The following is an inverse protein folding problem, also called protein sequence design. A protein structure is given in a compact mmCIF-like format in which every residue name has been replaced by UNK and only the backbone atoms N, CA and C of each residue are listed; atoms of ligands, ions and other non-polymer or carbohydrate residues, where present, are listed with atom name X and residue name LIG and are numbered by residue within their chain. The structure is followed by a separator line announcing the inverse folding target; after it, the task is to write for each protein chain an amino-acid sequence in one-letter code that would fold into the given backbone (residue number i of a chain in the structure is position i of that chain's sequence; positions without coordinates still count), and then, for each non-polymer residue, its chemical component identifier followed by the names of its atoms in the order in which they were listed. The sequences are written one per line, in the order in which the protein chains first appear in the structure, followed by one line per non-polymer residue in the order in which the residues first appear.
data_IF_836275004521
#
_entry.id   IF_836275004521
#
_cell.length_a   1.000
_cell.length_b   1.000
_cell.length_c   1.000
_cell.angle_alpha   90.00
_cell.angle_beta   90.00
_cell.angle_gamma   90.00
#
_symmetry.space_group_name_H-M   'P 1'
#
loop_
_entity.id
_entity.type
_entity.pdbx_description
1 polymer ?
#
# COMPACT_ATOMS: atom_id res chain seq x y z
N UNK A 1 -10.50 3.71 34.41
CA UNK A 1 -10.84 2.53 33.16
C UNK A 1 -9.11 2.59 32.68
N UNK A 2 -8.36 2.15 32.23
CA UNK A 2 -6.81 2.12 31.83
C UNK A 2 -6.85 2.25 30.66
N UNK A 3 -6.52 3.68 29.71
CA UNK A 3 -6.28 4.04 28.79
C UNK A 3 -5.26 2.87 27.97
N UNK A 4 -5.82 2.08 27.13
CA UNK A 4 -4.16 1.13 26.07
C UNK A 4 -4.12 2.04 25.01
N UNK A 5 -3.07 2.32 25.26
CA UNK A 5 -2.51 2.97 24.09
C UNK A 5 -1.48 2.22 23.29
N UNK A 6 -2.35 1.92 21.42
CA UNK A 6 -2.04 1.40 20.92
C UNK A 6 -0.78 1.48 20.12
N UNK A 7 -0.09 2.27 20.59
CA UNK A 7 1.23 2.69 19.91
C UNK A 7 2.41 2.50 20.94
N UNK A 8 3.33 1.69 19.87
CA UNK A 8 4.48 1.10 20.24
C UNK A 8 5.47 2.07 21.02
N UNK A 9 5.61 1.82 22.55
CA UNK A 9 6.32 2.00 22.85
C UNK A 9 8.07 2.55 22.45
N UNK A 10 8.03 4.11 22.36
CA UNK A 10 9.49 4.22 21.73
C UNK A 10 10.63 3.83 22.62
N UNK A 11 11.77 3.27 22.01
CA UNK A 11 13.42 3.34 22.69
C UNK A 11 13.98 4.72 22.30
N UNK A 12 14.55 5.44 22.44
CA UNK A 12 15.48 6.39 22.11
C UNK A 12 16.77 5.61 21.77
N UNK A 13 17.16 4.63 22.49
CA UNK A 13 18.78 4.08 21.97
C UNK A 13 18.22 3.31 20.85
N UNK A 14 16.92 2.96 20.40
CA UNK A 14 17.25 2.73 18.39
C UNK A 14 16.95 3.23 17.54
N UNK A 15 16.40 4.76 18.40
CA UNK A 15 16.26 5.87 17.20
C UNK A 15 17.74 6.39 17.18
N UNK A 16 18.55 6.56 17.78
CA UNK A 16 20.19 6.66 18.26
C UNK A 16 20.48 6.05 17.60
N UNK A 17 20.62 4.67 17.52
CA UNK A 17 21.35 3.21 16.56
C UNK A 17 20.96 3.66 15.50
N UNK A 18 19.82 3.43 15.20
CA UNK A 18 19.29 3.71 13.70
C UNK A 18 19.92 5.05 12.89
N UNK A 19 19.99 6.22 13.51
CA UNK A 19 20.80 7.32 13.12
C UNK A 19 21.95 7.46 12.67
N UNK A 20 23.08 6.51 13.73
CA UNK A 20 24.61 6.53 13.57
C UNK A 20 24.53 5.15 12.60
N UNK A 21 23.70 4.61 12.15
CA UNK A 21 24.00 3.45 11.28
C UNK A 21 24.25 3.77 9.88
N UNK A 22 25.22 3.35 9.31
CA UNK A 22 25.63 3.90 7.85
C UNK A 22 24.09 3.74 6.90
N UNK A 23 24.24 4.12 6.16
CA UNK A 23 22.68 3.79 5.13
C UNK A 23 23.44 2.87 4.25
N UNK A 24 23.29 1.33 4.21
CA UNK A 24 23.47 0.69 2.89
C UNK A 24 22.86 0.99 1.95
N UNK A 25 23.02 1.06 0.79
CA UNK A 25 22.61 1.27 -0.11
C UNK A 25 21.23 0.98 -0.27
N UNK A 26 20.19 1.92 0.36
CA UNK A 26 18.41 1.34 0.05
C UNK A 26 17.98 1.58 -1.08
N UNK A 27 17.76 -0.01 -1.29
CA UNK A 27 17.14 -0.03 -2.57
C UNK A 27 16.03 1.17 -3.01
N UNK A 28 16.17 1.07 -4.18
CA UNK A 28 15.26 2.72 -4.67
C UNK A 28 13.89 2.44 -4.87
N UNK A 29 13.37 1.13 -3.64
CA UNK A 29 11.50 1.39 -4.09
C UNK A 29 11.02 1.80 -2.22
N UNK A 30 11.43 2.53 -1.63
CA UNK A 30 11.26 3.35 -0.58
C UNK A 30 10.91 4.83 -0.61
N UNK A 31 9.76 5.02 -0.10
CA UNK A 31 9.07 6.40 -0.32
C UNK A 31 8.51 6.72 1.11
N UNK A 32 8.25 7.94 1.51
CA UNK A 32 7.78 9.05 2.25
C UNK A 32 6.66 8.06 2.88
N UNK A 33 5.62 7.74 2.00
CA UNK A 33 4.09 7.00 2.70
C UNK A 33 3.86 6.03 1.79
N UNK A 34 2.14 5.14 1.94
CA UNK A 34 1.89 4.57 1.31
C UNK A 34 1.05 5.36 -0.04
N UNK A 35 0.63 6.21 0.11
CA UNK A 35 0.13 6.85 -0.69
C UNK A 35 0.94 7.27 -2.00
N UNK A 36 2.64 7.76 -1.33
CA UNK A 36 3.46 8.14 -2.53
C UNK A 36 3.68 6.62 -3.09
N UNK A 37 4.21 5.70 -2.84
CA UNK A 37 3.94 4.25 -3.10
C UNK A 37 2.77 4.37 -4.08
N UNK A 38 2.46 4.15 -3.52
CA UNK A 38 0.59 3.94 -4.59
C UNK A 38 0.59 4.83 -5.93
N UNK A 39 0.52 5.67 -5.57
CA UNK A 39 0.75 6.99 -6.82
C UNK A 39 1.77 6.48 -7.91
N UNK A 40 3.01 6.50 -7.46
CA UNK A 40 4.26 5.49 -8.30
C UNK A 40 3.94 4.38 -8.84
N UNK A 41 3.25 3.36 -8.37
CA UNK A 41 2.75 2.98 -8.88
C UNK A 41 1.89 2.52 -9.96
N UNK A 42 0.36 3.41 -10.19
CA UNK A 42 -0.44 3.82 -10.85
C UNK A 42 0.62 4.60 -11.90
N UNK A 43 1.61 5.47 -11.34
CA UNK A 43 2.06 6.25 -12.64
C UNK A 43 3.03 5.56 -13.61
N UNK A 44 3.60 4.70 -13.02
CA UNK A 44 4.30 3.16 -13.78
C UNK A 44 3.28 2.61 -14.77
N UNK A 45 2.28 1.91 -13.93
CA UNK A 45 1.22 1.29 -14.70
C UNK A 45 0.75 1.83 -15.79
N UNK A 46 0.52 3.04 -15.68
CA UNK A 46 -0.16 4.27 -16.83
C UNK A 46 0.93 4.30 -18.54
N UNK A 47 2.15 4.30 -17.76
CA UNK A 47 3.67 4.10 -18.85
C UNK A 47 3.54 2.90 -18.91
N UNK A 48 3.86 1.80 -18.81
CA UNK A 48 3.52 0.59 -19.28
C UNK A 48 2.36 0.10 -19.66
N UNK A 49 1.02 0.61 -19.89
CA UNK A 49 -0.15 0.15 -20.16
C UNK A 49 -1.05 1.27 -20.57
N UNK A 50 -0.94 2.30 -21.51
CA UNK A 50 -1.71 3.17 -22.09
C UNK A 50 -3.18 3.43 -22.13
N UNK A 51 -3.58 2.64 -21.94
CA UNK A 51 -4.87 1.88 -21.85
C UNK A 51 -5.80 1.87 -20.72
N UNK A 52 -4.67 1.85 -19.25
CA UNK A 52 -5.08 2.04 -17.95
C UNK A 52 -5.82 3.22 -17.87
N UNK A 53 -7.05 3.63 -17.55
CA UNK A 53 -7.90 4.44 -17.37
C UNK A 53 -8.72 4.40 -16.40
N UNK A 54 -8.87 2.92 -15.80
CA UNK A 54 -9.55 2.68 -14.56
C UNK A 54 -9.09 1.51 -13.35
N UNK A 55 -9.50 1.71 -12.32
CA UNK A 55 -8.83 0.65 -11.18
C UNK A 55 -9.81 0.85 -10.59
N UNK A 56 -10.37 -0.96 -9.54
CA UNK A 56 -11.50 -1.58 -9.02
C UNK A 56 -10.43 -0.73 -7.56
N UNK A 57 -11.27 -0.58 -6.63
CA UNK A 57 -11.18 -0.29 -5.09
C UNK A 57 -12.41 -0.83 -4.57
N UNK A 58 -12.19 -1.55 -2.88
CA UNK A 58 -12.96 -2.09 -2.72
C UNK A 58 -14.01 -0.68 -2.01
N UNK A 59 -15.25 -0.73 -1.56
CA UNK A 59 -16.07 0.19 -0.79
C UNK A 59 -15.88 0.52 0.59
N UNK A 60 -14.96 -0.01 1.04
CA UNK A 60 -14.23 0.10 2.28
C UNK A 60 -12.47 0.61 2.40
N UNK A 61 -12.73 1.89 1.62
CA UNK A 61 -11.12 2.57 1.66
C UNK A 61 -11.34 3.96 2.10
N UNK A 62 -9.78 4.32 2.15
CA UNK A 62 -9.34 5.34 2.96
C UNK A 62 -9.58 6.81 1.71
N UNK A 63 -10.23 7.87 2.33
CA UNK A 63 -10.55 8.72 1.36
C UNK A 63 -9.31 9.12 0.40
N UNK A 64 -8.11 9.42 1.55
CA UNK A 64 -7.20 10.01 0.75
C UNK A 64 -6.31 8.82 -0.08
N UNK A 65 -7.00 7.66 -0.25
CA UNK A 65 -6.49 6.45 -1.69
C UNK A 65 -6.96 7.03 -2.39
N UNK A 66 -8.15 7.22 -2.24
CA UNK A 66 -9.41 7.56 -3.80
C UNK A 66 -8.79 8.76 -4.27
N UNK A 67 -8.56 9.73 -3.50
CA UNK A 67 -8.14 10.93 -4.09
C UNK A 67 -6.55 11.13 -4.68
N UNK A 68 -5.86 9.89 -4.03
CA UNK A 68 -4.36 9.91 -5.12
C UNK A 68 -4.71 9.31 -5.95
N UNK A 69 -6.08 8.37 -6.49
CA UNK A 69 -6.09 7.89 -7.42
C UNK A 69 -6.83 8.66 -8.55
N UNK A 70 -7.53 9.23 -8.54
CA UNK A 70 -8.41 10.22 -9.28
C UNK A 70 -7.80 11.56 -9.52
N UNK A 71 -6.98 12.63 -8.84
CA UNK A 71 -5.67 13.34 -8.87
C UNK A 71 -4.56 12.82 -10.03
N UNK A 72 -4.36 11.58 -10.83
CA UNK A 72 -3.51 11.00 -11.93
C UNK A 72 -4.36 10.77 -13.05
N UNK A 73 -5.59 11.28 -12.65
CA UNK A 73 -6.97 10.88 -14.13
C UNK A 73 -6.92 9.40 -14.13
N UNK A 74 -7.44 8.71 -12.92
CA UNK A 74 -7.54 7.34 -13.31
C UNK A 74 -8.71 7.43 -12.57
N UNK A 75 -10.00 6.45 -13.32
CA UNK A 75 -11.51 6.48 -13.01
C UNK A 75 -11.23 5.48 -11.86
N UNK A 76 -11.90 5.65 -10.99
CA UNK A 76 -11.94 4.64 -9.49
C UNK A 76 -13.73 4.04 -9.83
N UNK A 77 -13.43 2.40 -10.07
CA UNK A 77 -14.64 1.77 -9.70
C UNK A 77 -14.71 1.44 -8.25
N UNK A 78 -16.03 0.60 -7.58
CA UNK A 78 -15.96 0.13 -6.28
C UNK A 78 -16.40 -1.30 -6.38
N UNK A 79 -15.99 -1.96 -6.04
CA UNK A 79 -16.53 -3.46 -5.58
C UNK A 79 -17.20 -3.67 -3.93
N UNK A 80 -17.62 -4.30 -4.03
CA UNK A 80 -18.03 -4.67 -2.30
C UNK A 80 -17.38 -5.61 -1.58
N UNK A 81 -17.07 -5.48 -0.39
CA UNK A 81 -16.55 -6.27 0.51
C UNK A 81 -17.98 -6.36 1.40
N UNK A 82 -18.17 -7.66 2.16
CA UNK A 82 -18.91 -7.94 3.20
C UNK A 82 -18.64 -7.41 4.52
N UNK A 83 -20.03 -7.55 5.34
CA UNK A 83 -19.28 -6.91 7.34
C UNK A 83 -17.90 -8.46 7.65
N UNK A 84 -17.66 -9.31 6.61
CA UNK A 84 -16.37 -10.22 7.10
C UNK A 84 -15.03 -9.46 6.54
N UNK A 85 -15.07 -8.50 6.06
CA UNK A 85 -13.95 -7.97 5.09
C UNK A 85 -13.41 -8.67 3.78
N UNK A 86 -14.44 -9.43 3.39
CA UNK A 86 -14.57 -10.58 2.30
C UNK A 86 -15.02 -9.63 0.81
N UNK A 87 -14.38 -10.14 0.01
CA UNK A 87 -14.54 -9.52 -1.65
C UNK A 87 -15.85 -10.74 -1.89
N UNK A 88 -16.92 -10.27 -2.61
CA UNK A 88 -17.58 -11.25 -3.46
C UNK A 88 -16.26 -11.07 -4.80
N UNK A 89 -15.41 -12.04 -4.68
CA UNK A 89 -15.06 -12.38 -6.06
C UNK A 89 -15.38 -12.70 -7.22
N UNK A 90 -16.90 -13.39 -7.24
CA UNK A 90 -17.89 -13.16 -8.35
C UNK A 90 -18.03 -12.11 -8.93
N UNK A 91 -18.58 -10.76 -8.07
CA UNK A 91 -19.23 -10.15 -8.46
C UNK A 91 -18.28 -9.02 -9.79
N UNK A 92 -16.99 -9.36 -8.25
CA UNK A 92 -15.80 -8.76 -9.06
C UNK A 92 -15.48 -8.94 -10.42
N UNK A 93 -15.21 -10.53 -11.16
CA UNK A 93 -15.16 -10.96 -11.98
C UNK A 93 -15.60 -10.55 -13.42
N UNK A 94 -17.10 -10.76 -12.69
CA UNK A 94 -18.16 -9.82 -13.41
C UNK A 94 -18.54 -8.62 -14.10
N UNK A 95 -17.37 -7.62 -13.44
CA UNK A 95 -17.41 -6.55 -13.32
C UNK A 95 -16.13 -6.42 -14.46
N UNK A 96 -15.38 -6.64 -14.53
CA UNK A 96 -14.20 -7.06 -15.20
C UNK A 96 -14.55 -7.25 -16.72
N UNK A 97 -14.48 -6.26 -17.17
CA UNK A 97 -15.01 -6.29 -18.64
C UNK A 97 -13.52 -5.21 -19.61
N UNK A 98 -13.21 -5.77 -20.60
CA UNK A 98 -11.69 -4.71 -21.15
C UNK A 98 -10.86 -6.45 -21.15
N UNK A 99 -9.94 -5.86 -21.89
CA UNK A 99 -8.32 -6.18 -22.29
C UNK A 99 -7.53 -6.39 -21.47
N UNK A 100 -7.51 -5.25 -20.43
CA UNK A 100 -6.42 -5.34 -19.08
C UNK A 100 -7.49 -4.42 -17.78
N UNK A 101 -7.62 -5.10 -16.55
CA UNK A 101 -7.75 -4.26 -15.34
C UNK A 101 -7.17 -4.33 -14.10
N UNK A 102 -7.01 -3.28 -13.74
CA UNK A 102 -6.23 -2.91 -12.54
C UNK A 102 -7.21 -2.82 -10.99
N UNK A 103 -7.03 -4.07 -9.79
CA UNK A 103 -7.61 -4.23 -9.11
C UNK A 103 -6.52 -3.84 -7.53
N UNK A 104 -6.95 -2.93 -6.77
CA UNK A 104 -6.50 -2.60 -5.20
C UNK A 104 -7.12 -3.80 -4.22
N UNK A 105 -6.11 -4.64 -3.65
CA UNK A 105 -6.59 -5.41 -3.02
C UNK A 105 -6.11 -4.86 -1.19
N UNK A 106 -7.29 -4.75 -0.54
CA UNK A 106 -6.49 -4.41 0.84
C UNK A 106 -6.65 -5.79 1.18
N UNK A 107 -5.80 -5.89 2.40
CA UNK A 107 -5.30 -6.90 3.66
C UNK A 107 -5.77 -6.28 5.09
N UNK A 108 -6.91 -6.03 5.22
CA UNK A 108 -6.97 -5.52 6.61
C UNK A 108 -6.83 -5.66 7.63
N UNK A 109 -6.60 -5.41 8.63
CA UNK A 109 -6.21 -5.30 10.07
C UNK A 109 -4.80 -6.41 10.50
N UNK A 110 -4.54 -6.84 8.62
CA UNK A 110 -3.17 -7.58 8.72
C UNK A 110 -3.57 -9.40 8.68
N UNK A 111 -4.80 -9.20 7.90
CA UNK A 111 -5.77 -10.39 7.47
C UNK A 111 -5.13 -10.55 6.08
N UNK A 112 -5.26 -11.90 5.67
CA UNK A 112 -5.22 -12.02 4.10
C UNK A 112 -6.35 -12.14 3.54
N UNK A 113 -6.49 -11.39 2.09
CA UNK A 113 -7.29 -11.31 1.45
C UNK A 113 -7.95 -12.64 1.26
N UNK A 114 -8.87 -13.22 -0.18
CA UNK A 114 -9.20 -14.60 -0.44
C UNK A 114 -8.07 -14.63 -1.74
N UNK A 115 -6.83 -14.83 -1.72
CA UNK A 115 -5.55 -14.77 -2.34
C UNK A 115 -6.12 -16.27 -3.39
N UNK A 116 -6.43 -17.20 -2.97
CA UNK A 116 -7.08 -18.39 -3.74
C UNK A 116 -7.58 -17.98 -4.60
N UNK A 117 -8.79 -17.47 -4.38
CA UNK A 117 -10.12 -16.97 -5.52
C UNK A 117 -9.65 -15.56 -6.05
N UNK A 118 -9.00 -15.11 -5.72
CA UNK A 118 -8.59 -13.94 -6.60
C UNK A 118 -7.46 -14.40 -7.71
N UNK A 119 -6.41 -15.48 -7.21
CA UNK A 119 -5.26 -16.36 -7.94
C UNK A 119 -6.07 -16.87 -9.55
N UNK A 120 -6.98 -17.36 -9.28
CA UNK A 120 -8.19 -18.16 -10.12
C UNK A 120 -9.01 -17.20 -10.95
N UNK A 121 -9.83 -16.25 -10.33
CA UNK A 121 -9.40 -15.30 -11.01
C UNK A 121 -9.08 -14.09 -12.07
N UNK A 122 -7.33 -14.13 -12.06
CA UNK A 122 -6.26 -13.60 -12.27
C UNK A 122 -5.93 -14.35 -13.34
N UNK A 123 -6.07 -16.27 -13.78
CA UNK A 123 -6.13 -17.03 -14.44
C UNK A 123 -7.29 -17.01 -15.62
N UNK A 124 -8.33 -16.15 -15.30
CA UNK A 124 -9.71 -16.39 -16.42
C UNK A 124 -9.65 -14.84 -17.14
N UNK A 125 -9.77 -14.09 -15.83
CA UNK A 125 -9.25 -12.44 -16.28
C UNK A 125 -7.90 -12.05 -16.30
N UNK A 126 -7.42 -11.66 -17.93
CA UNK A 126 -6.45 -10.32 -17.64
C UNK A 126 -6.81 -9.03 -16.74
N UNK A 127 -5.90 -9.65 -15.34
CA UNK A 127 -5.76 -7.99 -14.07
C UNK A 127 -4.45 -8.05 -13.93
N UNK A 128 -4.33 -7.03 -13.63
CA UNK A 128 -3.46 -6.56 -12.54
C UNK A 128 -3.29 -6.23 -11.24
N UNK A 129 -2.79 -6.53 -9.99
CA UNK A 129 -3.33 -7.34 -8.70
C UNK A 129 -2.62 -5.71 -8.28
N UNK A 130 -2.61 -4.81 -7.51
CA UNK A 130 -1.98 -4.24 -6.44
C UNK A 130 -2.39 -4.41 -5.25
N UNK A 131 -1.85 -4.84 -4.07
CA UNK A 131 -1.72 -5.68 -2.79
C UNK A 131 -1.27 -4.25 -1.76
N UNK A 132 -2.35 -3.74 -1.19
CA UNK A 132 -2.33 -2.70 0.20
C UNK A 132 -2.03 -3.64 1.04
N UNK A 133 -0.91 -3.65 1.79
CA UNK A 133 -0.33 -3.87 2.77
C UNK A 133 0.12 -2.86 3.98
N UNK A 134 -0.89 -1.59 4.09
CA UNK A 134 -0.40 -0.62 5.15
C UNK A 134 -0.62 -1.39 6.49
N UNK A 135 -1.76 -2.53 6.46
CA UNK A 135 -1.94 -2.77 7.81
C UNK A 135 -1.23 -3.93 7.94
N UNK A 136 -0.31 -4.64 7.45
CA UNK A 136 0.02 -6.20 7.10
C UNK A 136 1.27 -6.53 7.10
N UNK A 137 1.94 -5.64 7.27
CA UNK A 137 4.14 -5.53 7.30
C UNK A 137 4.71 -6.93 7.82
N UNK A 138 3.75 -7.67 8.96
CA UNK A 138 4.61 -8.76 9.19
C UNK A 138 3.57 -10.20 8.99
N UNK A 139 2.71 -10.03 8.23
CA UNK A 139 1.32 -10.99 7.62
C UNK A 139 1.81 -11.57 6.44
N UNK A 140 1.26 -13.03 7.47
CA UNK A 140 2.24 -14.14 6.22
C UNK A 140 0.12 -14.97 5.61
N UNK A 141 0.21 -16.06 5.13
CA UNK A 141 -0.55 -16.87 4.43
C UNK A 141 0.16 -18.03 3.88
N UNK A 142 -0.22 -19.05 4.44
CA UNK A 142 0.55 -20.84 3.95
C UNK A 142 1.84 -20.15 4.18
N UNK A 143 2.76 -19.69 4.74
CA UNK A 143 4.47 -19.56 5.16
C UNK A 143 4.83 -18.16 3.91
N UNK A 144 3.78 -17.91 3.33
CA UNK A 144 4.64 -16.54 2.52
C UNK A 144 4.19 -15.59 2.63
N UNK A 145 4.72 -14.38 3.31
CA UNK A 145 4.62 -13.08 3.40
C UNK A 145 3.58 -12.40 2.44
N UNK A 146 2.99 -11.78 3.20
CA UNK A 146 1.75 -10.86 2.15
C UNK A 146 2.64 -9.44 1.81
N UNK A 147 2.36 -9.02 0.45
CA UNK A 147 2.77 -8.27 -0.15
C UNK A 147 3.78 -8.65 -1.32
N UNK A 148 3.27 -10.39 -1.58
CA UNK A 148 3.89 -11.16 -2.62
C UNK A 148 3.03 -12.03 -3.24
N UNK A 149 2.03 -11.60 -3.08
CA UNK A 149 0.26 -12.43 -3.66
C UNK A 149 0.00 -11.30 -4.80
N UNK A 150 -0.26 -10.00 -4.68
CA UNK A 150 -0.15 -8.96 -6.54
C UNK A 150 0.87 -9.00 -7.05
N UNK A 151 0.84 -8.71 -8.04
CA UNK A 151 1.94 -8.15 -9.13
C UNK A 151 2.41 -6.84 -8.71
N UNK A 152 1.85 -5.90 -8.01
CA UNK A 152 2.42 -4.98 -7.01
C UNK A 152 2.07 -4.95 -5.58
N UNK A 153 3.09 -4.71 -4.83
CA UNK A 153 2.44 -3.86 -3.20
C UNK A 153 2.80 -2.87 -3.24
N UNK A 154 2.54 -2.36 -1.85
CA UNK A 154 3.05 -1.24 -1.42
C UNK A 154 2.53 -1.87 0.77
N UNK A 155 3.32 -1.05 1.13
CA UNK A 155 3.08 -0.86 2.42
C UNK A 155 2.97 0.08 3.20
N UNK A 156 3.03 0.35 4.63
CA UNK A 156 3.24 1.59 5.53
C UNK A 156 3.91 1.25 6.76
N UNK A 157 5.13 1.41 7.05
CA UNK A 157 5.96 1.44 7.61
C UNK A 157 5.58 2.22 8.93
N UNK A 158 4.95 3.12 8.91
CA UNK A 158 4.66 4.30 10.46
C UNK A 158 3.41 3.48 11.16
N UNK A 159 2.63 2.94 10.42
CA UNK A 159 1.19 1.96 10.73
C UNK A 159 1.61 1.42 11.88
N UNK A 160 2.67 0.61 12.00
CA UNK A 160 3.18 -0.18 12.48
C UNK A 160 4.35 -0.68 13.60
N UNK A 161 5.19 0.40 13.29
CA UNK A 161 6.82 0.69 13.29
C UNK A 161 6.80 2.44 13.66
N UNK A 162 7.29 2.39 15.05
CA UNK A 162 6.93 4.12 15.63
C UNK A 162 8.27 4.57 14.81
N UNK A 163 7.88 4.93 13.79
CA UNK A 163 8.68 5.73 12.26
C UNK A 163 7.89 6.83 12.02
N UNK A 164 8.44 7.80 11.59
CA UNK A 164 7.54 9.49 11.06
C UNK A 164 7.21 9.47 9.38
N UNK A 165 7.72 8.17 8.79
CA UNK A 165 7.63 7.74 7.11
C UNK A 165 7.78 6.71 7.00
N UNK A 166 7.75 6.47 6.01
CA UNK A 166 8.27 5.56 5.25
C UNK A 166 6.94 4.39 4.66
N UNK A 167 7.60 3.69 3.56
CA UNK A 167 6.90 2.74 2.75
C UNK A 167 7.60 2.16 1.85
N UNK A 168 7.72 0.61 1.44
CA UNK A 168 8.31 -0.46 0.64
C UNK A 168 7.28 -0.16 -0.48
N UNK A 169 7.52 -0.16 -1.95
CA UNK A 169 7.02 -0.75 -2.85
C UNK A 169 7.85 -2.07 -3.40
N UNK A 170 6.84 -2.98 -3.83
CA UNK A 170 7.52 -4.41 -4.61
C UNK A 170 6.75 -4.62 -5.95
N UNK A 171 7.52 -4.92 -6.71
CA UNK A 171 7.40 -5.49 -8.00
C UNK A 171 7.32 -6.88 -7.99
N UNK A 172 6.30 -7.49 -8.10
CA UNK A 172 6.26 -9.15 -8.17
C UNK A 172 6.41 -9.37 -9.98
N UNK A 173 6.46 -8.96 -10.43
CA UNK A 173 6.33 -9.24 -12.31
C UNK A 173 7.77 -7.99 -12.55
N UNK A 174 7.99 -9.09 -13.97
CA UNK A 174 9.36 -8.48 -14.66
C UNK A 174 8.62 -7.32 -15.50
N UNK A 175 7.73 -7.36 -16.13
CA UNK A 175 7.40 -6.12 -16.56
C UNK A 175 7.23 -4.68 -16.38
N UNK A 176 6.91 -4.67 -15.05
CA UNK A 176 6.88 -3.48 -14.14
C UNK A 176 8.27 -3.36 -13.49
N UNK A 177 8.98 -2.37 -14.05
CA UNK A 177 9.97 -1.54 -12.70
C UNK A 177 9.83 -0.50 -12.86
N UNK A 178 10.01 -0.31 -11.34
CA UNK A 178 9.74 0.89 -10.17
C UNK A 178 11.06 1.70 -10.57
N UNK A 179 11.42 2.91 -11.38
CA UNK A 179 12.61 3.82 -11.75
C UNK A 179 12.09 4.85 -10.73
N UNK A 180 12.72 4.98 -9.74
CA UNK A 180 13.21 6.17 -8.53
C UNK A 180 13.18 7.51 -9.39
N UNK A 181 12.69 8.15 -9.55
CA UNK A 181 12.51 9.29 -10.21
C UNK A 181 12.76 10.49 -9.03
N UNK A 182 12.42 10.28 -8.15
CA UNK A 182 12.56 11.57 -7.21
C UNK A 182 12.85 11.74 -5.90
N UNK A 183 14.37 11.37 -6.19
CA UNK A 183 15.49 11.57 -4.84
C UNK A 183 14.69 12.95 -3.92
N UNK A 184 14.06 13.93 -4.61
CA UNK A 184 13.65 15.39 -4.23
C UNK A 184 12.95 15.31 -3.59
N UNK A 185 11.89 14.81 -3.00
CA UNK A 185 11.00 15.21 -2.60
C UNK A 185 11.04 14.23 -0.49
N UNK A 186 11.80 15.28 -0.43
CA UNK A 186 12.24 15.10 1.35
C UNK A 186 10.73 15.30 1.77
N UNK A 187 10.43 15.17 3.21
CA UNK A 187 9.32 15.48 3.98
C UNK A 187 9.01 16.88 4.00
N UNK A 188 7.96 17.03 3.27
CA UNK A 188 7.73 18.68 3.44
C UNK A 188 7.31 19.42 4.99
N UNK A 189 7.28 20.56 4.97
CA UNK A 189 7.22 21.33 6.75
C UNK A 189 5.87 20.90 7.18
N UNK A 190 4.78 20.23 6.79
CA UNK A 190 3.53 19.99 7.17
C UNK A 190 3.57 18.76 7.78
N UNK A 191 4.34 17.85 6.63
CA UNK A 191 4.52 16.72 7.25
C UNK A 191 5.70 16.19 8.67
N UNK A 192 6.38 17.40 8.24
CA UNK A 192 7.39 16.69 9.52
C UNK A 192 6.94 17.93 10.97
N UNK A 193 5.62 18.91 10.83
CA UNK A 193 4.87 19.14 11.89
C UNK A 193 4.05 18.42 12.08
N UNK A 194 3.71 17.96 11.83
CA UNK A 194 2.41 16.81 11.68
C UNK A 194 2.72 15.40 12.83
N UNK A 195 4.05 14.70 12.25
CA UNK A 195 5.08 13.98 13.33
C UNK A 195 5.11 14.53 14.46
N UNK A 196 6.17 15.61 14.31
CA UNK A 196 5.97 16.41 15.83
C UNK A 196 4.68 16.77 16.38
N UNK A 197 4.14 16.93 16.40
CA UNK A 197 2.41 16.82 16.78
C UNK A 197 2.13 15.89 17.56
N UNK A 198 2.45 14.28 16.89
CA UNK A 198 2.79 12.94 17.24
C UNK A 198 3.19 13.07 18.14
N UNK A 199 4.84 13.61 18.40
CA UNK A 199 5.18 13.29 19.38
C UNK A 199 4.79 14.38 20.88
N UNK A 200 4.27 14.97 20.72
CA UNK A 200 3.59 16.22 21.71
C UNK A 200 2.58 15.10 22.66
N UNK A 201 1.80 14.42 22.14
CA UNK A 201 0.78 13.64 22.87
C UNK A 201 1.32 12.01 22.77
N UNK A 202 2.35 12.08 23.54
CA UNK A 202 3.04 10.85 23.62
C UNK A 202 3.60 11.02 25.34
N UNK A 203 3.58 12.84 25.50
CA UNK A 203 4.79 13.45 26.67
C UNK A 203 3.33 13.84 27.86
N UNK A 204 2.39 13.61 27.83
CA UNK A 204 1.18 14.39 28.19
C UNK A 204 0.30 13.11 28.87
#
# INVERSE_FOLDING_TARGET
MKRVTIQPLFKYSILFNALLSPTKNIDSNLFMSGRYALEQSLLELMNTYPQFKKIFVPNLICEEVVTVIENIGINVEYYNINHRLQIDTKMLEESITGKLSVILIVNYFGFPSQWNQLNEMRKRKQCIIIEDNTHSLYSSLNKKKLGYYGDISFNSFRKILPLLSGSELISNTKDIIFKNKDESRGPNISEIIYSLRGFKNLFI
#
